data_IF_327465164355
#
_entry.id   IF_327465164355
#
_cell.length_a   1.000
_cell.length_b   1.000
_cell.length_c   1.000
_cell.angle_alpha   90.00
_cell.angle_beta   90.00
_cell.angle_gamma   90.00
#
_symmetry.space_group_name_H-M   'P 1'
#
loop_
_entity.id
_entity.type
_entity.pdbx_description
1 polymer ?
#
# COMPACT_ATOMS: atom_id res chain seq x y z
N UNK A 1 21.81 16.26 -12.63
CA UNK A 1 21.28 15.14 -13.41
C UNK A 1 22.04 13.91 -12.43
N UNK A 2 21.03 13.24 -11.96
CA UNK A 2 21.75 12.09 -11.05
C UNK A 2 20.36 11.73 -10.24
N UNK A 3 20.81 10.05 -10.26
CA UNK A 3 19.44 9.06 -10.05
C UNK A 3 19.03 7.80 -10.31
N UNK A 4 19.68 7.82 -12.01
CA UNK A 4 20.09 6.51 -12.59
C UNK A 4 21.17 5.86 -12.43
N UNK A 5 21.65 4.67 -11.55
CA UNK A 5 22.31 3.86 -11.59
C UNK A 5 22.21 2.94 -11.92
N UNK A 6 23.06 1.99 -13.21
CA UNK A 6 22.95 1.22 -13.53
C UNK A 6 23.45 0.20 -13.19
N UNK A 7 24.65 0.24 -12.13
CA UNK A 7 25.50 -0.65 -11.75
C UNK A 7 24.84 -0.87 -10.16
N UNK A 8 23.93 -0.23 -9.48
CA UNK A 8 23.04 -0.73 -8.85
C UNK A 8 21.70 -1.42 -8.90
N UNK A 9 21.41 -0.25 -9.89
CA UNK A 9 19.78 -1.50 -10.61
C UNK A 9 20.26 -2.86 -10.91
N UNK A 10 21.56 -3.32 -11.54
CA UNK A 10 22.24 -4.26 -11.84
C UNK A 10 21.78 -4.91 -10.84
N UNK A 11 22.81 -5.34 -9.34
CA UNK A 11 22.69 -5.67 -8.43
C UNK A 11 21.57 -5.28 -7.93
N UNK A 12 20.61 -4.86 -7.65
CA UNK A 12 20.02 -5.08 -6.86
C UNK A 12 18.40 -5.65 -7.68
N UNK A 13 18.45 -5.62 -8.76
CA UNK A 13 17.55 -6.72 -9.97
C UNK A 13 17.81 -8.31 -9.89
N UNK A 14 19.67 -8.45 -9.95
CA UNK A 14 20.10 -9.38 -9.21
C UNK A 14 19.29 -10.39 -8.07
N UNK A 15 19.46 -9.53 -7.23
CA UNK A 15 19.28 -10.15 -5.91
C UNK A 15 18.20 -10.37 -5.37
N UNK A 16 16.84 -9.35 -6.04
CA UNK A 16 15.10 -9.48 -6.04
C UNK A 16 15.05 -11.22 -6.73
N UNK A 17 15.76 -11.38 -7.80
CA UNK A 17 15.54 -13.01 -8.52
C UNK A 17 15.68 -13.97 -7.38
N UNK A 18 16.26 -13.50 -6.33
CA UNK A 18 16.55 -14.79 -5.87
C UNK A 18 15.74 -15.14 -4.30
N UNK A 19 15.12 -13.46 -4.59
CA UNK A 19 14.32 -13.19 -3.10
C UNK A 19 13.00 -13.60 -2.88
N UNK A 20 12.70 -13.97 -1.97
CA UNK A 20 11.04 -14.34 -1.34
C UNK A 20 10.20 -13.32 -2.14
N UNK A 21 10.08 -11.97 -2.76
CA UNK A 21 9.29 -11.42 -3.17
C UNK A 21 7.68 -12.01 -4.30
N UNK A 22 6.75 -11.46 -4.18
CA UNK A 22 5.74 -11.60 -5.25
C UNK A 22 5.64 -10.93 -6.05
N UNK A 23 5.41 -11.52 -7.45
CA UNK A 23 5.44 -10.95 -8.44
C UNK A 23 6.37 -10.81 -9.67
N UNK A 24 6.23 -10.82 -10.83
CA UNK A 24 7.44 -10.91 -12.02
C UNK A 24 8.36 -9.97 -11.65
N UNK A 25 9.37 -10.32 -11.64
CA UNK A 25 10.82 -9.46 -11.32
C UNK A 25 10.64 -8.55 -12.23
N UNK A 26 9.73 -8.28 -13.31
CA UNK A 26 9.50 -7.03 -14.47
C UNK A 26 8.30 -5.83 -13.64
N UNK A 27 7.08 -6.27 -12.76
CA UNK A 27 6.45 -5.70 -12.09
C UNK A 27 7.32 -4.58 -11.61
N UNK A 28 6.46 -3.82 -12.28
CA UNK A 28 6.47 -1.48 -11.49
C UNK A 28 7.45 -1.58 -10.25
N UNK A 29 6.56 -2.44 -9.19
CA UNK A 29 7.38 -2.47 -7.77
C UNK A 29 8.38 -2.85 -7.34
N UNK A 30 9.19 -4.52 -8.12
CA UNK A 30 10.18 -5.36 -8.28
C UNK A 30 11.30 -4.37 -8.99
N UNK A 31 11.27 -3.36 -9.47
CA UNK A 31 12.59 -2.72 -10.51
C UNK A 31 12.42 -2.20 -9.18
N UNK A 32 14.29 -1.30 -8.83
CA UNK A 32 14.72 -1.08 -8.17
C UNK A 32 14.86 0.53 -8.49
N UNK A 33 14.61 1.25 -7.80
CA UNK A 33 14.75 2.97 -7.34
C UNK A 33 15.68 2.87 -7.96
N UNK A 34 17.12 2.44 -8.12
CA UNK A 34 18.40 3.02 -8.94
C UNK A 34 18.56 3.11 -10.70
N UNK A 35 17.37 1.83 -10.82
CA UNK A 35 16.97 1.95 -12.17
C UNK A 35 16.03 3.23 -12.87
N UNK A 36 15.23 3.98 -11.64
CA UNK A 36 14.68 5.18 -12.29
C UNK A 36 15.18 6.25 -12.18
N UNK A 37 15.31 7.25 -13.21
CA UNK A 37 15.58 8.42 -13.40
C UNK A 37 15.01 9.34 -12.15
N UNK A 38 15.36 10.54 -11.65
CA UNK A 38 14.85 11.45 -10.40
C UNK A 38 13.86 12.36 -11.74
N UNK A 39 12.71 12.66 -11.29
CA UNK A 39 11.97 13.42 -12.13
C UNK A 39 12.10 14.32 -11.88
N UNK A 40 11.88 15.13 -12.83
CA UNK A 40 12.24 16.82 -13.11
C UNK A 40 11.49 17.82 -11.93
N UNK A 41 10.40 17.78 -12.26
CA UNK A 41 9.58 17.88 -10.82
C UNK A 41 10.08 17.22 -9.10
N UNK A 42 10.76 16.87 -9.04
CA UNK A 42 11.24 16.16 -7.32
C UNK A 42 10.86 16.90 -6.85
N UNK A 43 11.60 18.03 -6.74
CA UNK A 43 11.46 18.68 -5.61
C UNK A 43 10.12 19.13 -4.46
N UNK A 44 9.32 19.47 -5.76
CA UNK A 44 7.76 19.84 -5.69
C UNK A 44 6.99 18.55 -4.77
N UNK A 45 7.15 17.70 -5.82
CA UNK A 45 7.05 16.32 -4.80
C UNK A 45 6.96 15.99 -3.92
N UNK A 46 8.44 15.32 -4.10
CA UNK A 46 9.23 15.61 -2.11
C UNK A 46 9.13 16.22 -1.39
N UNK A 47 8.77 17.50 -1.42
CA UNK A 47 8.44 18.75 -0.61
C UNK A 47 6.70 18.33 -0.02
N UNK A 48 6.25 17.98 -0.85
CA UNK A 48 4.57 18.05 -0.55
C UNK A 48 4.27 16.68 -0.43
N UNK A 49 4.52 15.96 -0.34
CA UNK A 49 4.75 14.46 0.60
C UNK A 49 5.26 14.68 1.80
N UNK A 50 6.74 15.15 1.89
CA UNK A 50 7.16 15.13 3.41
C UNK A 50 6.73 16.63 4.39
N UNK A 51 5.95 17.53 3.57
CA UNK A 51 5.56 17.88 4.57
C UNK A 51 4.24 18.22 4.89
N UNK A 52 3.10 17.39 3.94
CA UNK A 52 2.05 17.68 3.73
C UNK A 52 1.27 15.89 3.96
N UNK A 53 1.45 14.66 4.23
CA UNK A 53 1.57 13.24 3.77
C UNK A 53 0.88 12.88 4.87
N UNK A 54 0.96 13.69 6.52
CA UNK A 54 0.52 13.19 7.46
C UNK A 54 -0.31 14.46 7.83
N UNK A 55 -1.26 14.42 8.22
CA UNK A 55 -2.40 15.34 9.04
C UNK A 55 -2.22 16.64 9.63
N UNK A 56 -1.06 15.91 11.10
CA UNK A 56 -0.78 16.69 11.94
C UNK A 56 0.42 17.57 11.28
N UNK A 57 1.46 17.29 10.33
CA UNK A 57 2.09 17.87 9.75
C UNK A 57 1.50 18.88 8.77
N UNK A 58 0.09 18.45 8.12
CA UNK A 58 -0.38 19.68 7.18
C UNK A 58 -1.35 20.73 7.96
N UNK A 59 -1.20 20.45 9.20
CA UNK A 59 -1.65 21.24 10.28
C UNK A 59 -1.26 22.27 10.46
N UNK A 60 0.09 22.05 10.19
CA UNK A 60 1.83 22.45 10.82
C UNK A 60 2.46 22.40 11.89
N UNK A 61 1.92 20.45 12.50
CA UNK A 61 3.05 20.17 13.56
C UNK A 61 4.38 19.93 12.47
N UNK A 62 5.89 20.57 12.75
CA UNK A 62 6.43 20.52 11.98
C UNK A 62 8.12 19.02 11.85
N UNK A 63 7.31 18.99 13.44
CA UNK A 63 7.53 17.22 14.26
C UNK A 63 7.54 15.99 13.35
N UNK A 64 6.31 16.16 12.91
CA UNK A 64 5.50 15.02 12.08
C UNK A 64 5.76 15.45 10.53
N UNK A 65 6.44 16.38 9.81
CA UNK A 65 6.71 16.12 8.66
C UNK A 65 7.53 15.08 8.37
N UNK A 66 7.22 13.82 7.13
CA UNK A 66 8.13 13.04 6.91
C UNK A 66 7.75 11.59 8.05
N UNK A 67 6.92 12.14 8.69
CA UNK A 67 6.78 11.15 9.82
C UNK A 67 5.71 9.67 8.76
N UNK A 68 6.37 8.58 9.17
CA UNK A 68 5.66 7.47 8.40
C UNK A 68 5.80 5.87 9.24
N UNK A 69 4.21 5.58 9.38
CA UNK A 69 4.76 4.51 10.26
C UNK A 69 4.08 3.30 9.81
N UNK A 70 4.54 1.94 10.29
CA UNK A 70 4.51 0.76 9.45
C UNK A 70 2.54 0.55 10.56
N UNK A 71 1.72 -0.16 9.54
CA UNK A 71 0.81 -0.64 10.21
C UNK A 71 1.16 -2.19 10.66
N UNK A 72 0.78 -2.34 11.65
CA UNK A 72 1.61 -3.78 12.38
C UNK A 72 -0.19 -4.25 12.92
N UNK A 73 -0.63 -3.73 13.36
CA UNK A 73 -2.13 -3.93 13.65
C UNK A 73 -3.36 -3.50 13.29
N UNK A 74 -3.76 -1.99 13.60
CA UNK A 74 -4.73 -1.51 13.08
C UNK A 74 -5.17 -1.92 11.37
N UNK A 75 -4.19 -1.13 10.72
CA UNK A 75 -3.97 -1.05 9.26
C UNK A 75 -2.70 -1.88 8.81
N UNK A 76 -2.45 -3.31 9.38
CA UNK A 76 -1.59 -4.32 8.27
C UNK A 76 -2.53 -5.27 8.37
N UNK A 77 -2.54 -5.92 7.05
CA UNK A 77 -3.71 -7.32 6.85
C UNK A 77 -3.56 -8.06 7.48
N UNK A 78 -4.63 -8.86 8.15
CA UNK A 78 -4.33 -10.38 8.90
C UNK A 78 -4.33 -11.17 7.44
N UNK A 79 -2.96 -11.43 7.32
CA UNK A 79 -2.66 -12.17 6.64
C UNK A 79 -2.91 -14.27 7.07
N UNK A 80 -3.43 -14.63 6.04
CA UNK A 80 -3.61 -16.24 6.46
C UNK A 80 -3.48 -17.17 5.51
N UNK A 81 -3.13 -18.06 6.03
CA UNK A 81 -2.85 -19.77 4.83
C UNK A 81 -3.82 -19.96 4.61
N UNK A 82 -4.51 -20.99 3.44
CA UNK A 82 -5.45 -21.31 2.19
C UNK A 82 -5.18 -22.71 3.49
N UNK A 83 -4.21 -23.31 3.43
CA UNK A 83 -3.97 -24.63 3.81
C UNK A 83 -4.14 -25.00 5.11
N UNK A 84 -4.13 -23.69 5.82
CA UNK A 84 -4.72 -23.71 7.28
C UNK A 84 -6.63 -23.48 7.29
N UNK A 85 -7.21 -23.55 6.31
CA UNK A 85 -8.60 -23.33 6.26
C UNK A 85 -8.99 -24.68 6.85
N UNK A 86 -10.48 -24.53 7.25
CA UNK A 86 -10.89 -25.39 8.04
C UNK A 86 -12.57 -25.91 7.39
N UNK A 87 -12.36 -24.85 6.16
CA UNK A 87 -13.70 -25.07 5.68
C UNK A 87 -13.74 -23.95 3.95
N UNK A 88 -14.84 -24.13 3.43
CA UNK A 88 -14.62 -22.89 2.78
C UNK A 88 -16.56 -22.16 3.35
N UNK A 89 -16.68 -20.77 2.54
CA UNK A 89 -18.06 -19.83 2.83
C UNK A 89 -18.00 -19.23 1.51
N UNK A 90 -19.01 -19.05 2.18
CA UNK A 90 -19.49 -17.89 0.58
C UNK A 90 -19.43 -16.47 1.15
N UNK A 91 -19.53 -15.33 0.07
CA UNK A 91 -18.82 -14.54 0.62
C UNK A 91 -19.83 -13.27 -0.21
N UNK A 92 -20.35 -12.02 0.71
CA UNK A 92 -21.14 -11.07 0.15
C UNK A 92 -20.93 -9.82 0.39
N UNK A 93 -20.81 -9.10 -0.29
CA UNK A 93 -20.52 -7.26 -0.44
C UNK A 93 -21.44 -6.94 -0.26
N UNK A 94 -21.23 -5.38 1.02
CA UNK A 94 -22.16 -4.92 1.58
C UNK A 94 -21.69 -3.04 0.63
N UNK A 95 -20.87 -2.94 0.57
CA UNK A 95 -19.97 -1.49 0.21
C UNK A 95 -19.56 -1.62 -1.21
N UNK A 96 -18.90 -2.37 -1.82
CA UNK A 96 -18.55 -2.11 -3.30
C UNK A 96 -18.67 -3.89 -3.82
N UNK A 97 -18.61 -4.00 -5.33
CA UNK A 97 -18.77 -5.22 -6.08
C UNK A 97 -17.38 -5.69 -5.87
N UNK A 98 -17.84 -7.20 -5.64
CA UNK A 98 -16.41 -8.14 -5.84
C UNK A 98 -16.48 -9.05 -6.87
N UNK A 99 -15.55 -9.38 -7.48
CA UNK A 99 -14.47 -10.14 -8.54
C UNK A 99 -14.90 -11.66 -8.22
N UNK A 100 -15.04 -12.29 -7.07
CA UNK A 100 -15.52 -13.61 -6.78
C UNK A 100 -15.74 -14.24 -7.95
N UNK A 101 -16.09 -13.84 -9.38
CA UNK A 101 -17.11 -14.35 -10.25
C UNK A 101 -16.24 -15.90 -10.50
N UNK A 102 -17.56 -17.10 -10.70
CA UNK A 102 -17.02 -18.22 -10.82
C UNK A 102 -16.34 -19.16 -9.36
N UNK A 103 -16.00 -18.31 -8.02
CA UNK A 103 -15.10 -18.40 -7.35
C UNK A 103 -16.06 -18.27 -5.98
N UNK A 104 -17.22 -18.26 -6.05
CA UNK A 104 -18.10 -17.66 -4.75
C UNK A 104 -18.12 -17.74 -3.41
N UNK A 105 -17.28 -19.00 -3.48
CA UNK A 105 -16.33 -19.50 -1.90
C UNK A 105 -15.12 -19.38 -1.98
N UNK A 106 -14.35 -18.90 -0.76
CA UNK A 106 -13.27 -18.81 -0.31
C UNK A 106 -12.70 -19.59 1.23
N UNK A 107 -11.49 -20.03 1.17
CA UNK A 107 -11.06 -20.59 1.88
C UNK A 107 -10.69 -20.18 3.26
N UNK A 108 -11.49 -20.50 4.07
CA UNK A 108 -12.01 -20.10 5.61
C UNK A 108 -11.87 -20.73 6.67
N UNK A 109 -11.39 -20.11 7.46
CA UNK A 109 -10.96 -20.38 9.24
C UNK A 109 -12.33 -19.67 9.98
N UNK A 110 -12.99 -19.87 10.67
CA UNK A 110 -14.02 -19.29 11.76
C UNK A 110 -12.99 -18.77 12.38
N UNK A 111 -12.21 -19.69 13.21
CA UNK A 111 -11.50 -18.62 14.42
C UNK A 111 -10.42 -17.28 13.78
N UNK A 112 -10.36 -17.32 12.26
CA UNK A 112 -9.34 -16.04 12.08
C UNK A 112 -10.03 -14.81 12.05
N UNK A 113 -9.51 -13.93 12.57
CA UNK A 113 -9.14 -12.87 13.11
C UNK A 113 -9.26 -11.46 11.77
N UNK A 114 -9.80 -10.46 12.08
CA UNK A 114 -9.93 -9.41 10.55
C UNK A 114 -8.92 -8.68 11.95
N UNK A 115 -7.79 -7.75 11.00
CA UNK A 115 -7.14 -6.27 11.82
C UNK A 115 -8.24 -5.48 12.40
N UNK A 116 -8.00 -5.46 13.69
CA UNK A 116 -8.84 -4.79 15.04
C UNK A 116 -9.03 -2.91 14.38
N UNK A 117 -8.51 -2.80 13.12
CA UNK A 117 -9.04 -1.28 12.89
C UNK A 117 -9.98 -1.17 11.93
N UNK A 118 -10.46 0.26 11.39
CA UNK A 118 -11.70 0.34 11.14
C UNK A 118 -12.26 -0.59 9.85
N UNK A 119 -10.72 -0.64 8.61
CA UNK A 119 -10.72 -1.52 7.75
C UNK A 119 -11.06 -2.97 8.02
N UNK A 120 -11.09 -3.47 8.81
CA UNK A 120 -10.99 -5.17 9.44
C UNK A 120 -10.71 -6.30 8.26
N UNK A 121 -9.12 -5.83 7.42
CA UNK A 121 -8.93 -6.70 6.62
C UNK A 121 -8.34 -7.95 6.70
N UNK A 122 -8.78 -8.74 5.96
CA UNK A 122 -8.23 -10.65 5.69
C UNK A 122 -7.48 -10.59 4.63
N UNK A 123 -6.13 -11.07 4.24
CA UNK A 123 -5.86 -11.53 3.24
C UNK A 123 -5.68 -12.96 3.08
N UNK A 124 -6.29 -13.65 2.36
CA UNK A 124 -5.99 -15.16 2.71
C UNK A 124 -4.87 -15.52 1.31
N UNK A 125 -3.71 -16.60 1.41
CA UNK A 125 -3.06 -16.84 0.43
C UNK A 125 -2.78 -18.54 0.57
N UNK A 126 -3.16 -18.87 -1.10
CA UNK A 126 -2.68 -20.24 -0.98
C UNK A 126 -1.54 -20.37 -2.07
N UNK A 127 -0.61 -21.15 -1.26
CA UNK A 127 0.74 -21.23 -1.74
C UNK A 127 0.66 -22.36 -3.32
N UNK A 128 0.32 -23.49 -3.24
CA UNK A 128 0.10 -24.48 -3.77
C UNK A 128 -0.70 -23.62 -5.24
N UNK A 129 -1.31 -23.17 -5.14
CA UNK A 129 -1.94 -22.61 -6.61
C UNK A 129 -1.64 -21.26 -6.84
N UNK A 130 -0.78 -20.69 -6.18
CA UNK A 130 -0.49 -19.16 -6.04
C UNK A 130 -1.56 -17.67 -6.06
N UNK A 131 -2.72 -18.54 -5.44
CA UNK A 131 -3.77 -17.80 -5.62
C UNK A 131 -3.89 -16.67 -4.29
N UNK A 132 -4.44 -15.61 -3.93
CA UNK A 132 -4.97 -14.46 -3.02
C UNK A 132 -6.16 -14.29 -3.17
N UNK A 133 -6.74 -13.88 -1.87
CA UNK A 133 -7.96 -13.03 -1.80
C UNK A 133 -8.07 -11.85 -0.75
N UNK A 134 -8.53 -10.86 -1.06
CA UNK A 134 -8.52 -9.82 0.23
C UNK A 134 -10.13 -9.44 0.93
N UNK A 135 -10.19 -9.85 2.04
CA UNK A 135 -11.55 -9.26 2.39
C UNK A 135 -11.66 -8.20 3.22
N UNK A 136 -12.28 -7.03 2.48
CA UNK A 136 -12.25 -5.69 3.58
C UNK A 136 -13.51 -5.35 4.08
N UNK A 137 -13.62 -4.80 4.86
CA UNK A 137 -14.57 -4.86 5.91
C UNK A 137 -15.25 -6.09 6.86
N UNK A 138 -14.31 -6.73 6.92
CA UNK A 138 -14.95 -8.24 7.12
C UNK A 138 -15.68 -7.98 8.46
N UNK A 139 -17.52 -8.46 8.62
CA UNK A 139 -18.37 -8.30 9.22
C UNK A 139 -18.69 -10.01 9.97
N UNK A 140 -17.79 -10.00 10.82
CA UNK A 140 -18.03 -11.53 11.47
C UNK A 140 -19.19 -12.04 12.14
N UNK A 141 -19.62 -10.73 13.37
CA UNK A 141 -20.64 -10.68 14.05
C UNK A 141 -21.66 -9.91 13.55
N UNK A 142 -21.50 -8.58 13.54
CA UNK A 142 -22.52 -7.64 12.86
C UNK A 142 -22.48 -7.65 11.01
N UNK A 143 -23.58 -8.80 10.71
CA UNK A 143 -23.57 -8.90 9.20
C UNK A 143 -24.73 -8.18 8.39
N UNK A 144 -25.29 -6.84 9.39
CA UNK A 144 -26.33 -6.08 8.96
C UNK A 144 -26.07 -5.37 7.70
N UNK A 145 -25.12 -5.04 7.69
CA UNK A 145 -24.69 -4.73 5.92
C UNK A 145 -24.97 -5.12 5.06
N UNK A 146 -24.99 -6.36 4.84
CA UNK A 146 -25.23 -7.69 3.69
C UNK A 146 -26.53 -7.84 3.58
N UNK A 147 -27.47 -7.22 4.73
CA UNK A 147 -29.12 -6.88 4.38
C UNK A 147 -29.47 -6.65 3.36
N UNK A 148 -29.31 -6.21 2.34
CA UNK A 148 -29.53 -5.82 0.86
C UNK A 148 -30.66 -6.58 -0.17
N UNK A 149 -31.49 -6.13 -0.56
CA UNK A 149 -32.60 -6.69 -1.93
C UNK A 149 -31.96 -7.91 -2.62
N UNK A 150 -30.57 -7.07 -3.07
CA UNK A 150 -30.26 -7.54 -3.86
C UNK A 150 -29.75 -9.32 -3.26
N UNK A 151 -28.75 -8.70 -2.26
CA UNK A 151 -28.13 -10.14 -1.33
C UNK A 151 -29.21 -10.88 -0.79
N UNK A 152 -30.18 -10.53 -0.84
CA UNK A 152 -31.78 -11.58 -0.45
C UNK A 152 -31.69 -12.73 -1.32
N UNK A 153 -31.61 -11.79 -2.40
CA UNK A 153 -32.52 -12.77 -3.86
C UNK A 153 -31.43 -13.22 -4.08
N UNK A 154 -30.02 -13.44 -3.94
CA UNK A 154 -28.70 -13.76 -3.95
C UNK A 154 -28.89 -15.26 -3.20
N UNK A 155 -29.56 -15.15 -2.19
CA UNK A 155 -29.80 -16.21 -1.10
C UNK A 155 -28.47 -16.00 -0.03
N UNK A 156 -28.37 -15.01 0.58
CA UNK A 156 -27.41 -14.85 1.78
C UNK A 156 -28.53 -15.08 2.89
N UNK A 157 -27.87 -15.67 3.53
CA UNK A 157 -28.15 -16.21 5.17
C UNK A 157 -27.51 -15.45 6.14
N UNK A 158 -27.77 -14.43 7.15
CA UNK A 158 -26.90 -14.24 8.10
C UNK A 158 -26.11 -15.27 8.95
N UNK A 159 -25.47 -15.03 9.69
CA UNK A 159 -24.40 -15.94 10.50
C UNK A 159 -24.16 -16.95 10.09
N UNK A 160 -24.29 -17.67 8.81
CA UNK A 160 -23.95 -18.27 7.98
C UNK A 160 -22.68 -18.06 6.69
N UNK A 161 -23.28 -17.42 6.07
CA UNK A 161 -22.17 -16.31 5.05
C UNK A 161 -21.20 -15.32 5.35
N UNK A 162 -20.32 -14.66 5.45
CA UNK A 162 -19.84 -14.16 5.19
C UNK A 162 -19.84 -12.82 4.69
N UNK A 163 -20.15 -11.83 5.59
CA UNK A 163 -20.49 -10.11 4.84
C UNK A 163 -19.38 -9.42 5.34
N UNK A 164 -19.25 -8.74 4.00
CA UNK A 164 -17.59 -8.59 3.87
C UNK A 164 -18.44 -6.62 2.93
N UNK A 165 -17.27 -5.90 3.11
CA UNK A 165 -17.84 -4.54 2.43
C UNK A 165 -17.36 -5.15 1.36
N UNK A 166 -15.75 -5.59 0.76
CA UNK A 166 -15.59 -6.13 -0.59
C UNK A 166 -15.04 -7.14 -0.46
N UNK A 167 -14.80 -8.24 -1.63
CA UNK A 167 -14.08 -9.62 -1.63
C UNK A 167 -13.29 -9.06 -3.13
N UNK A 168 -12.23 -9.69 -2.76
CA UNK A 168 -11.32 -9.98 -4.21
C UNK A 168 -10.88 -11.05 -4.12
N UNK A 169 -10.64 -11.60 -5.73
CA UNK A 169 -9.48 -12.64 -5.89
C UNK A 169 -8.40 -11.79 -6.63
N UNK A 170 -7.31 -12.32 -6.74
CA UNK A 170 -6.00 -11.47 -7.60
C UNK A 170 -6.46 -12.43 -9.30
N UNK A 171 -6.61 -10.90 -10.07
CA UNK A 171 -6.67 -11.65 -11.35
C UNK A 171 -5.73 -10.33 -12.12
N UNK A 172 -5.39 -10.74 -13.79
CA UNK A 172 -4.50 -10.33 -14.70
C UNK A 172 -5.49 -9.45 -15.24
N UNK A 173 -4.66 -8.72 -16.23
CA UNK A 173 -6.02 -7.79 -16.69
C UNK A 173 -6.99 -8.21 -17.64
N UNK A 174 -6.26 -9.62 -18.51
CA UNK A 174 -7.58 -10.47 -19.41
C UNK A 174 -8.88 -10.85 -18.19
N UNK A 175 -8.13 -11.07 -16.97
CA UNK A 175 -9.61 -11.32 -16.21
C UNK A 175 -9.43 -12.97 -15.69
N UNK A 176 -8.43 -13.47 -15.98
CA UNK A 176 -8.13 -14.90 -15.91
C UNK A 176 -7.37 -14.81 -14.52
N UNK A 177 -7.79 -15.59 -13.08
CA UNK A 177 -7.29 -15.81 -12.13
C UNK A 177 -5.66 -15.53 -11.68
N UNK A 178 -5.25 -14.54 -10.93
CA UNK A 178 -3.72 -14.83 -11.08
C UNK A 178 -2.70 -15.49 -10.01
N UNK A 179 -1.47 -15.95 -10.80
CA UNK A 179 -0.57 -16.32 -9.99
C UNK A 179 0.18 -15.55 -8.88
N UNK A 180 0.47 -14.98 -8.28
CA UNK A 180 1.14 -14.03 -7.30
C UNK A 180 2.54 -14.63 -7.19
N UNK A 181 3.00 -15.48 -7.52
CA UNK A 181 4.28 -15.71 -7.64
C UNK A 181 5.20 -15.88 -9.23
N UNK A 182 4.19 -15.35 -10.26
CA UNK A 182 4.27 -15.03 -11.98
C UNK A 182 3.71 -13.69 -12.29
N UNK A 183 2.67 -13.45 -12.16
CA UNK A 183 1.86 -12.52 -12.14
C UNK A 183 2.63 -11.09 -12.24
N UNK A 184 1.94 -10.19 -12.93
CA UNK A 184 2.56 -8.48 -12.53
C UNK A 184 2.08 -7.92 -11.66
N UNK A 185 0.97 -8.83 -10.78
CA UNK A 185 -0.26 -7.96 -10.02
C UNK A 185 -0.59 -6.60 -10.11
N UNK A 186 -0.81 -6.11 -11.74
CA UNK A 186 -1.88 -5.48 -12.23
C UNK A 186 -2.71 -6.32 -12.65
N UNK A 187 -4.26 -5.58 -12.19
CA UNK A 187 -4.95 -6.32 -12.43
C UNK A 187 -6.30 -5.64 -13.29
N UNK A 188 -7.72 -6.51 -13.65
CA UNK A 188 -8.70 -5.84 -14.25
C UNK A 188 -9.55 -5.21 -13.11
N UNK A 189 -9.30 -5.80 -11.97
CA UNK A 189 -10.24 -4.95 -10.70
C UNK A 189 -9.16 -4.38 -9.96
N UNK A 190 -10.29 -2.71 -9.47
CA UNK A 190 -9.66 -2.10 -8.68
C UNK A 190 -9.36 -3.00 -7.41
N UNK A 191 -8.47 -2.99 -6.87
CA UNK A 191 -7.79 -3.62 -5.70
C UNK A 191 -7.42 -2.57 -4.22
N UNK A 192 -6.91 -1.55 -4.90
CA UNK A 192 -6.74 -0.83 -3.57
C UNK A 192 -6.35 0.95 -4.06
N UNK A 193 -6.17 1.81 -3.23
CA UNK A 193 -6.56 3.31 -3.51
C UNK A 193 -6.19 3.76 -5.21
N UNK A 194 -4.90 3.47 -5.52
CA UNK A 194 -4.42 3.75 -6.75
C UNK A 194 -5.14 2.43 -8.05
N UNK A 195 -5.55 1.90 -7.81
CA UNK A 195 -6.39 1.13 -8.69
C UNK A 195 -6.37 -0.33 -8.81
N UNK A 196 -5.95 -0.79 -10.14
CA UNK A 196 -6.73 -2.58 -10.64
C UNK A 196 -5.21 -3.11 -10.35
N UNK A 197 -4.87 -3.56 -9.47
CA UNK A 197 -4.03 -4.37 -8.63
C UNK A 197 -4.23 -5.27 -7.45
N UNK A 198 -3.52 -6.36 -7.63
CA UNK A 198 -4.04 -7.14 -6.56
C UNK A 198 -3.89 -7.45 -5.26
N UNK A 199 -4.26 -8.07 -4.30
CA UNK A 199 -3.80 -7.75 -2.55
C UNK A 199 -2.99 -7.29 -2.21
N UNK A 200 -1.88 -8.34 -2.93
CA UNK A 200 -0.36 -7.94 -1.90
C UNK A 200 0.43 -7.36 -3.08
N UNK A 201 -0.36 -6.49 -3.48
CA UNK A 201 0.96 -5.80 -4.00
C UNK A 201 1.44 -4.36 -3.35
N UNK A 202 2.55 -4.43 -2.93
CA UNK A 202 3.26 -3.19 -2.46
C UNK A 202 3.36 -3.43 -0.53
N UNK A 203 2.91 -4.75 -0.31
CA UNK A 203 2.49 -5.15 0.81
C UNK A 203 4.17 -6.19 1.61
N UNK A 204 4.88 -6.11 2.36
CA UNK A 204 5.80 -6.51 2.80
C UNK A 204 5.37 -7.41 3.61
N UNK A 205 5.68 -9.36 3.09
CA UNK A 205 5.46 -10.02 4.26
C UNK A 205 6.39 -10.68 5.25
N UNK A 206 6.14 -11.46 6.18
CA UNK A 206 7.24 -11.87 7.58
C UNK A 206 8.22 -12.87 6.76
N UNK A 207 7.73 -13.32 5.94
CA UNK A 207 8.57 -14.48 5.17
C UNK A 207 9.93 -13.74 4.15
N UNK A 208 9.59 -12.72 4.27
CA UNK A 208 10.88 -11.98 2.92
C UNK A 208 11.42 -10.69 4.38
N UNK A 209 10.82 -10.71 5.58
CA UNK A 209 11.72 -10.23 6.55
C UNK A 209 12.55 -10.95 7.61
N UNK A 210 12.13 -12.13 7.54
CA UNK A 210 13.19 -13.16 7.99
C UNK A 210 14.01 -13.35 7.45
N UNK A 211 13.85 -13.65 6.20
CA UNK A 211 14.83 -13.70 5.08
C UNK A 211 16.06 -12.95 4.97
N UNK A 212 15.59 -11.44 5.19
CA UNK A 212 16.52 -10.89 5.48
C UNK A 212 16.61 -9.11 4.33
N UNK A 213 15.45 -9.41 3.78
CA UNK A 213 15.78 -8.38 2.80
C UNK A 213 13.70 -7.99 2.51
N UNK A 214 13.58 -6.68 1.58
CA UNK A 214 12.31 -6.16 0.88
C UNK A 214 13.05 -6.07 -0.23
N UNK A 215 12.09 -6.70 -1.36
CA UNK A 215 12.84 -6.57 -2.86
C UNK A 215 11.78 -5.90 -3.55
N UNK A 216 11.27 -5.41 -2.80
CA UNK A 216 10.28 -4.50 -3.41
C UNK A 216 9.27 -2.98 -2.75
N UNK A 217 8.96 -2.31 -4.17
CA UNK A 217 8.50 -1.24 -3.56
C UNK A 217 7.41 -1.10 -2.43
N UNK A 218 7.25 -0.48 -1.44
CA UNK A 218 6.17 -0.32 -0.23
C UNK A 218 5.22 0.60 -0.39
N UNK A 219 4.04 0.03 0.23
CA UNK A 219 2.70 0.81 -0.33
C UNK A 219 2.49 2.19 1.05
N UNK A 220 2.36 3.15 0.37
CA UNK A 220 1.87 4.21 1.42
C UNK A 220 0.58 5.26 0.97
N UNK A 221 -0.46 5.04 2.22
CA UNK A 221 -1.42 5.57 2.57
C UNK A 221 -1.03 6.67 3.27
N UNK A 222 -1.19 7.79 2.17
CA UNK A 222 -0.70 9.30 2.60
C UNK A 222 -2.12 10.24 2.13
N UNK A 223 -2.22 11.07 3.48
CA UNK A 223 -2.92 12.45 3.71
C UNK A 223 -3.03 13.35 2.63
N UNK A 224 -2.36 13.52 2.00
CA UNK A 224 -2.38 14.53 0.93
C UNK A 224 -2.51 14.01 -0.52
N UNK A 225 -3.47 12.85 -0.72
CA UNK A 225 -3.10 12.49 -2.07
C UNK A 225 -4.25 13.45 -3.03
N UNK A 226 -3.92 13.66 -4.50
CA UNK A 226 -4.41 14.53 -5.16
C UNK A 226 -5.33 13.87 -5.68
N UNK A 227 -6.29 15.43 -5.52
CA UNK A 227 -8.29 15.70 -5.70
C UNK A 227 -8.54 16.58 -6.70
N UNK A 228 -9.92 16.63 -7.21
CA UNK A 228 -10.36 17.32 -8.13
C UNK A 228 -10.57 16.77 -9.13
N UNK A 229 -11.05 17.74 -9.87
CA UNK A 229 -11.46 17.46 -11.71
C UNK A 229 -10.22 17.06 -11.95
N UNK A 230 -10.49 16.09 -13.03
CA UNK A 230 -9.61 15.72 -14.26
C UNK A 230 -9.20 16.52 -14.98
N UNK A 231 -7.66 16.28 -15.06
CA UNK A 231 -7.02 17.31 -15.47
C UNK A 231 -6.97 16.72 -17.23
N UNK A 232 -7.27 17.62 -17.93
CA UNK A 232 -7.50 17.87 -19.91
C UNK A 232 -6.01 17.55 -20.32
N UNK A 233 -6.10 16.92 -21.16
CA UNK A 233 -4.70 16.47 -22.12
C UNK A 233 -3.72 18.12 -22.82
N UNK A 234 -4.83 19.02 -22.43
CA UNK A 234 -4.29 20.47 -22.53
C UNK A 234 -3.61 21.10 -21.34
N UNK A 235 -4.07 20.43 -20.32
CA UNK A 235 -3.49 20.95 -19.00
C UNK A 235 -2.43 20.04 -18.22
N UNK A 236 -2.30 18.84 -18.76
CA UNK A 236 -1.39 18.02 -18.28
C UNK A 236 0.25 18.86 -19.26
N UNK A 237 1.26 18.82 -18.16
CA UNK A 237 2.73 19.86 -17.98
C UNK A 237 2.68 21.14 -18.40
N UNK A 238 1.25 21.52 -17.39
CA UNK A 238 0.89 22.91 -17.11
C UNK A 238 0.86 23.40 -15.78
N UNK A 239 1.23 24.91 -15.43
CA UNK A 239 0.72 25.02 -14.36
C UNK A 239 -0.36 25.01 -13.57
N UNK A 240 -1.42 23.87 -14.48
CA UNK A 240 -2.80 23.76 -14.06
C UNK A 240 -2.80 22.52 -13.33
N UNK A 241 -1.85 21.79 -13.73
CA UNK A 241 -1.65 20.20 -13.35
C UNK A 241 -1.43 20.13 -11.95
N UNK A 242 -1.94 19.45 -10.73
CA UNK A 242 -1.84 19.24 -9.54
C UNK A 242 -2.42 20.58 -8.86
N UNK A 243 -3.02 21.77 -9.42
CA UNK A 243 -3.25 22.86 -8.90
C UNK A 243 -5.21 23.27 -9.23
N UNK A 244 -5.05 23.20 -10.47
CA UNK A 244 -6.41 23.81 -10.47
C UNK A 244 -7.52 22.43 -11.65
N UNK A 245 -6.82 21.41 -11.62
CA UNK A 245 -7.10 20.18 -11.76
C UNK A 245 -6.33 18.81 -11.34
N UNK A 246 -6.80 17.80 -10.65
CA UNK A 246 -6.13 16.20 -10.44
C UNK A 246 -5.64 15.43 -11.67
N UNK A 247 -4.74 14.52 -10.79
CA UNK A 247 -4.64 13.31 -11.77
C UNK A 247 -3.76 12.24 -10.82
N UNK A 248 -3.51 10.84 -11.72
CA UNK A 248 -2.81 10.19 -10.79
C UNK A 248 -1.79 10.19 -11.89
N UNK A 249 -0.80 9.46 -11.67
CA UNK A 249 0.27 8.86 -12.65
C UNK A 249 0.83 7.21 -12.55
N UNK A 250 1.14 6.29 -13.26
CA UNK A 250 1.74 5.22 -13.30
C UNK A 250 2.05 4.78 -12.32
N UNK A 251 2.43 3.58 -11.69
CA UNK A 251 1.56 2.46 -12.01
C UNK A 251 0.05 2.75 -11.30
N UNK A 252 -0.77 4.23 -10.96
CA UNK A 252 -1.50 4.02 -10.42
C UNK A 252 -2.29 3.72 -11.86
N UNK A 253 -3.71 3.03 -11.53
CA UNK A 253 -5.05 3.12 -12.83
C UNK A 253 -6.56 4.22 -12.65
N UNK A 254 -6.39 4.62 -11.20
CA UNK A 254 -7.05 5.86 -10.78
C UNK A 254 -6.84 6.77 -9.81
N UNK A 255 -7.57 7.79 -9.44
CA UNK A 255 -7.16 9.09 -8.06
C UNK A 255 -8.22 8.58 -7.55
N UNK A 256 -8.47 8.58 -6.26
CA UNK A 256 -9.62 8.64 -5.77
C UNK A 256 -10.13 9.45 -5.21
N UNK A 257 -9.94 10.60 -5.51
CA UNK A 257 -10.34 12.20 -5.11
C UNK A 257 -10.90 12.76 -6.32
N UNK A 258 -11.73 11.99 -7.20
CA UNK A 258 -12.13 12.91 -8.08
C UNK A 258 -13.44 13.81 -8.28
N UNK A 259 -13.77 13.64 -7.37
CA UNK A 259 -14.95 14.49 -7.00
C UNK A 259 -14.29 15.37 -5.68
N UNK A 260 -13.61 15.32 -5.40
CA UNK A 260 -12.94 15.99 -4.62
C UNK A 260 -12.40 15.20 -3.17
N UNK A 261 -11.81 16.03 -2.49
CA UNK A 261 -10.73 15.58 -1.00
C UNK A 261 -12.10 14.15 -0.19
N UNK A 262 -11.18 13.78 -0.13
CA UNK A 262 -11.98 12.16 0.76
C UNK A 262 -13.12 12.32 1.99
N UNK A 263 -14.21 12.00 1.26
CA UNK A 263 -15.55 12.10 2.28
C UNK A 263 -15.90 11.65 3.70
N UNK A 264 -15.16 10.35 3.33
CA UNK A 264 -14.81 9.42 4.82
C UNK A 264 -14.37 10.12 5.95
N UNK A 265 -13.25 10.88 5.59
CA UNK A 265 -12.61 11.23 6.42
C UNK A 265 -13.21 12.79 7.14
N UNK A 266 -14.47 12.98 6.75
CA UNK A 266 -15.26 13.92 8.04
C UNK A 266 -14.79 14.81 8.11
N UNK A 267 -14.74 15.72 9.33
CA UNK A 267 -14.09 16.90 10.14
C UNK A 267 -12.55 16.62 9.53
N UNK A 268 -11.80 15.71 9.21
CA UNK A 268 -10.92 15.47 9.43
C UNK A 268 -9.66 15.54 7.85
N UNK A 269 -11.37 16.20 6.76
CA UNK A 269 -10.87 16.30 5.23
C UNK A 269 -10.10 17.39 4.97
N UNK A 270 -9.37 17.09 3.85
CA UNK A 270 -8.77 18.28 3.12
C UNK A 270 -9.81 19.43 2.56
N UNK A 271 -9.63 21.25 3.10
CA UNK A 271 -10.36 21.69 1.93
C UNK A 271 -10.84 21.94 0.26
N UNK A 272 -11.71 21.79 -0.36
CA UNK A 272 -11.72 21.63 -1.91
C UNK A 272 -11.54 22.96 -2.90
N UNK A 273 -9.71 23.63 -2.11
CA UNK A 273 -9.66 24.93 -2.98
C UNK A 273 -7.93 24.23 -3.55
N UNK A 274 -8.03 25.28 -4.33
CA UNK A 274 -6.87 25.03 -5.63
C UNK A 274 -5.51 24.96 -4.65
N UNK A 275 -5.73 25.98 -3.57
CA UNK A 275 -4.75 26.28 -2.64
C UNK A 275 -4.00 24.73 -1.81
N UNK A 276 -4.68 23.97 -1.61
CA UNK A 276 -4.90 22.74 -1.02
C UNK A 276 -4.14 22.03 -1.51
N UNK A 277 -5.05 21.31 -2.73
CA UNK A 277 -4.47 20.99 -3.90
C UNK A 277 -3.06 20.71 -4.18
N UNK A 278 -2.67 22.31 -4.19
CA UNK A 278 -1.62 22.62 -4.76
C UNK A 278 -0.64 21.59 -3.84
N UNK A 279 -1.16 21.40 -2.60
CA UNK A 279 -0.07 20.69 -1.70
C UNK A 279 -0.19 19.32 -1.27
N UNK A 280 -1.08 18.53 -2.41
CA UNK A 280 -0.59 17.38 -2.52
C UNK A 280 -0.26 16.47 -3.43
N UNK A 281 -0.83 15.26 -3.83
CA UNK A 281 0.52 14.30 -4.02
C UNK A 281 -0.40 13.71 -5.59
N UNK A 282 0.06 13.55 -6.64
CA UNK A 282 -0.98 12.19 -7.34
C UNK A 282 -0.59 10.43 -6.78
N UNK A 283 -1.39 9.93 -6.74
CA UNK A 283 -1.65 8.42 -6.48
C UNK A 283 -0.74 7.80 -7.56
N UNK A 284 0.22 6.80 -7.44
CA UNK A 284 1.30 6.03 -8.36
C UNK A 284 2.82 7.10 -8.14
N UNK A 285 2.52 7.76 -7.40
CA UNK A 285 4.30 8.68 -7.57
C UNK A 285 4.38 7.62 -6.28
N UNK A 286 5.90 7.38 -6.48
CA UNK A 286 6.90 6.62 -5.80
C UNK A 286 8.09 7.84 -5.68
N UNK A 287 8.51 7.77 -4.69
CA UNK A 287 9.56 8.26 -4.15
C UNK A 287 10.62 7.10 -3.30
N UNK A 288 11.99 7.68 -3.40
CA UNK A 288 13.27 7.03 -2.75
C UNK A 288 13.84 7.59 -1.58
N UNK A 289 14.22 7.01 -0.70
CA UNK A 289 15.60 7.83 -0.19
C UNK A 289 17.27 7.51 -0.91
N UNK A 290 17.81 8.92 -0.89
CA UNK A 290 19.05 8.92 -0.42
C UNK A 290 19.67 8.71 0.75
N UNK A 291 20.37 7.68 0.76
CA UNK A 291 21.13 7.45 2.13
C UNK A 291 22.36 6.22 1.63
N UNK A 292 23.24 6.09 1.84
CA UNK A 292 24.52 5.33 2.11
C UNK A 292 23.89 3.98 3.58
N UNK A 293 24.49 3.19 2.98
CA UNK A 293 24.71 2.02 4.24
C UNK A 293 25.04 2.47 5.39
N UNK A 294 26.08 3.14 6.01
CA UNK A 294 26.63 3.91 6.99
C UNK A 294 25.47 4.97 7.03
N UNK A 295 24.85 5.88 6.66
CA UNK A 295 23.91 6.41 7.17
C UNK A 295 22.86 5.74 7.58
N UNK A 296 22.58 5.05 6.98
CA UNK A 296 21.82 3.77 7.69
C UNK A 296 21.89 3.47 9.37
N UNK A 297 23.17 2.96 8.84
CA UNK A 297 23.89 2.48 10.52
C UNK A 297 23.81 3.20 11.35
N UNK A 298 23.95 4.97 10.96
CA UNK A 298 24.33 5.87 12.22
C UNK A 298 22.89 6.20 12.91
N UNK A 299 22.01 6.43 11.81
CA UNK A 299 20.57 6.30 12.25
C UNK A 299 20.23 5.37 13.23
N UNK A 300 20.67 4.03 12.82
CA UNK A 300 20.16 2.91 13.61
C UNK A 300 20.76 3.10 15.17
N UNK A 301 21.98 3.32 14.99
CA UNK A 301 22.65 3.70 16.37
C UNK A 301 21.97 5.09 17.06
N UNK A 302 21.83 6.33 16.79
CA UNK A 302 21.04 7.38 17.21
C UNK A 302 19.88 7.19 17.68
N UNK A 303 19.22 6.00 17.15
CA UNK A 303 17.73 5.26 17.79
C UNK A 303 17.85 4.34 18.75
N UNK A 304 19.33 4.08 19.21
CA UNK A 304 19.31 2.73 20.15
C UNK A 304 19.04 1.85 19.69
N UNK A 305 19.06 1.57 18.90
CA UNK A 305 18.39 0.09 18.44
C UNK A 305 19.65 -0.88 18.39
N UNK A 306 19.09 -2.21 18.89
CA UNK A 306 19.98 -3.29 19.09
C UNK A 306 19.67 -4.78 18.59
N UNK A 307 20.12 -5.77 18.31
CA UNK A 307 19.41 -7.07 18.42
C UNK A 307 18.82 -6.73 17.38
N UNK A 308 17.36 -7.94 17.21
CA UNK A 308 16.60 -8.20 16.16
C UNK A 308 16.08 -6.63 15.83
N UNK A 309 15.57 -5.96 16.76
CA UNK A 309 14.33 -5.22 16.24
C UNK A 309 15.52 -3.69 15.31
N UNK A 310 17.30 -3.89 15.44
CA UNK A 310 18.03 -2.97 14.81
C UNK A 310 18.06 -3.98 13.40
N UNK A 311 17.83 -5.28 13.23
CA UNK A 311 18.48 -6.04 11.76
C UNK A 311 16.85 -5.66 11.02
N UNK A 312 15.45 -5.83 11.75
CA UNK A 312 14.05 -5.41 10.92
C UNK A 312 14.13 -3.82 10.74
N UNK A 313 14.64 -3.27 11.66
CA UNK A 313 14.47 -1.55 11.36
C UNK A 313 15.43 -1.43 10.07
N UNK A 314 16.94 -2.21 9.97
CA UNK A 314 17.60 -1.60 8.80
C UNK A 314 16.81 -2.40 7.40
N UNK A 315 16.07 -3.40 7.54
CA UNK A 315 15.59 -4.15 6.32
C UNK A 315 14.63 -2.98 5.53
N UNK A 316 13.55 -2.33 6.41
CA UNK A 316 12.88 -1.68 5.79
C UNK A 316 13.91 -0.03 5.83
N UNK A 317 14.64 0.16 6.06
CA UNK A 317 15.49 1.56 5.84
C UNK A 317 16.31 1.51 4.35
N UNK A 318 16.49 0.04 4.14
CA UNK A 318 16.68 -0.46 3.21
C UNK A 318 15.65 -0.33 1.71
N UNK A 319 14.82 -1.07 2.30
CA UNK A 319 13.77 -1.19 1.47
C UNK A 319 13.11 0.22 0.91
N UNK A 320 13.12 1.48 1.50
CA UNK A 320 12.90 2.53 1.46
C UNK A 320 13.80 3.56 0.52
N UNK A 321 15.23 3.20 0.70
CA UNK A 321 16.17 3.58 -0.02
C UNK A 321 16.30 2.88 -1.71
N UNK A 322 16.16 1.76 -1.54
CA UNK A 322 16.82 0.68 -2.61
C UNK A 322 14.84 0.43 -3.37
N UNK A 323 14.19 0.43 -2.85
CA UNK A 323 12.91 0.37 -3.86
C UNK A 323 11.69 1.13 -3.86
N UNK A 324 12.23 2.43 -2.24
CA UNK A 324 11.34 3.15 -2.07
C UNK A 324 9.58 3.03 -1.89
N UNK A 325 9.04 3.99 -2.11
CA UNK A 325 7.31 3.81 -2.25
C UNK A 325 6.56 4.20 -2.87
N UNK A 326 5.14 3.98 -2.86
CA UNK A 326 4.42 4.64 -3.78
C UNK A 326 3.34 4.91 -3.27
N UNK A 327 2.78 6.19 -3.44
CA UNK A 327 1.26 6.59 -2.89
C UNK A 327 0.20 5.91 -3.29
N UNK A 328 -0.42 4.78 -2.33
CA UNK A 328 -1.04 4.21 -2.98
C UNK A 328 -2.47 4.19 -2.37
N UNK A 329 -2.95 4.87 -1.85
CA UNK A 329 -4.24 4.87 -0.94
C UNK A 329 -3.97 6.35 0.08
N UNK A 330 -5.44 6.75 -0.09
CA UNK A 330 -5.86 7.64 0.98
C UNK A 330 -6.03 7.35 2.38
N UNK A 331 -5.51 8.08 3.16
CA UNK A 331 -5.77 8.16 4.80
C UNK A 331 -6.34 9.39 5.41
N UNK A 332 -6.45 9.40 6.47
CA UNK A 332 -7.79 10.48 7.48
C UNK A 332 -6.77 11.23 8.29
N UNK A 333 -5.64 10.49 8.34
CA UNK A 333 -4.62 10.52 9.75
C UNK A 333 -3.05 10.79 9.49
N UNK A 334 -2.81 9.52 9.68
CA UNK A 334 -1.14 9.60 9.75
C UNK A 334 -0.97 8.80 8.09
N UNK A 335 0.66 8.83 7.71
CA UNK A 335 0.92 8.73 7.01
C UNK A 335 1.50 7.40 7.03
N UNK A 336 1.53 6.40 6.29
CA UNK A 336 0.80 4.90 6.54
C UNK A 336 1.74 3.84 5.80
N UNK A 337 2.57 2.98 6.44
CA UNK A 337 2.56 1.58 5.26
C UNK A 337 2.26 0.62 5.75
N UNK A 338 1.55 -0.59 5.27
CA UNK A 338 1.15 -1.66 5.51
C UNK A 338 1.72 -2.63 5.47
N UNK A 339 1.85 -3.38 6.78
CA UNK A 339 2.94 -4.61 6.62
C UNK A 339 1.95 -5.86 6.64
N UNK A 340 2.68 -6.95 7.06
CA UNK A 340 1.83 -8.62 7.20
C UNK A 340 1.45 -8.07 8.69
N UNK A 341 0.05 -7.88 9.08
CA UNK A 341 -0.68 -7.51 10.37
C UNK A 341 -0.15 -8.73 11.58
N UNK A 342 -0.02 -8.61 12.90
CA UNK A 342 -0.18 -8.97 14.21
C UNK A 342 -1.58 -9.47 14.43
N UNK A 343 -2.57 -9.07 13.63
CA UNK A 343 -3.98 -10.07 14.58
C UNK A 343 -4.03 -11.50 13.84
N UNK A 344 -3.06 -11.44 13.26
CA UNK A 344 -2.81 -13.43 13.32
C UNK A 344 -1.96 -13.51 14.07
N UNK A 345 -2.66 -14.27 15.52
CA UNK A 345 -1.70 -14.85 16.51
C UNK A 345 -0.27 -15.66 16.11
N UNK A 346 0.00 -16.21 14.80
CA UNK A 346 0.84 -16.63 14.19
C UNK A 346 2.43 -15.76 13.78
N UNK A 347 1.17 -14.54 13.08
CA UNK A 347 2.48 -13.47 12.70
C UNK A 347 2.59 -12.65 13.95
N UNK A 348 2.06 -12.09 15.03
CA UNK A 348 2.57 -11.73 16.15
C UNK A 348 3.68 -12.49 16.58
N UNK A 349 3.33 -13.55 17.19
CA UNK A 349 4.44 -14.57 17.59
C UNK A 349 6.03 -13.85 16.85
N UNK A 350 5.95 -13.95 15.05
CA UNK A 350 7.17 -14.31 14.59
C UNK A 350 7.84 -12.40 14.41
N UNK A 351 6.13 -11.87 14.21
CA UNK A 351 7.29 -9.75 14.69
C UNK A 351 7.75 -9.67 16.28
N UNK A 352 7.01 -10.82 17.10
CA UNK A 352 8.27 -10.35 18.84
C UNK A 352 9.68 -11.38 18.87
N UNK A 353 9.44 -12.29 17.46
CA UNK A 353 10.79 -12.97 17.77
C UNK A 353 11.79 -12.02 16.44
N UNK A 354 11.45 -10.82 15.66
CA UNK A 354 11.62 -9.95 14.82
C UNK A 354 12.14 -8.62 16.10
N UNK A 355 11.81 -8.97 17.10
CA UNK A 355 12.13 -7.45 18.24
C UNK A 355 10.98 -6.82 17.77
N UNK A 356 10.08 -6.94 17.40
CA UNK A 356 9.33 -5.75 17.26
C UNK A 356 7.67 -5.99 18.11
N UNK A 357 6.93 -5.08 18.68
CA UNK A 357 5.99 -5.17 19.32
C UNK A 357 5.07 -4.07 18.51
N UNK A 358 3.60 -4.21 18.80
CA UNK A 358 2.83 -3.33 18.14
C UNK A 358 2.92 -1.95 18.25
N UNK A 359 3.39 -1.50 19.31
CA UNK A 359 3.38 -0.16 19.28
C UNK A 359 5.13 0.42 18.51
N UNK A 360 5.60 -0.64 18.07
CA UNK A 360 6.72 -0.16 17.24
C UNK A 360 6.22 0.21 16.21
N UNK A 361 5.31 0.49 15.25
CA UNK A 361 5.01 0.22 14.34
C UNK A 361 4.98 2.08 14.06
N UNK A 362 4.37 2.68 15.03
CA UNK A 362 4.17 4.27 14.46
C UNK A 362 5.44 5.00 14.80
N UNK A 363 6.96 4.24 15.23
CA UNK A 363 8.09 5.22 15.42
C UNK A 363 9.43 4.46 15.28
N UNK A 364 9.06 3.10 14.35
CA UNK A 364 10.04 2.63 13.62
C UNK A 364 11.14 3.36 13.04
N UNK A 365 10.45 4.28 12.13
CA UNK A 365 10.95 4.61 10.99
C UNK A 365 11.45 6.42 11.60
N UNK A 366 11.37 6.97 13.01
CA UNK A 366 11.60 7.88 13.50
C UNK A 366 12.81 8.85 12.98
N UNK A 367 13.23 9.68 12.70
CA UNK A 367 14.45 10.36 11.91
C UNK A 367 15.25 9.74 10.97
N UNK A 368 14.54 8.66 10.16
CA UNK A 368 15.08 8.31 8.92
C UNK A 368 15.06 9.30 7.97
N UNK A 369 13.57 9.82 7.68
CA UNK A 369 13.26 10.36 6.91
C UNK A 369 13.41 11.94 6.87
N UNK A 370 14.09 12.40 5.73
CA UNK A 370 14.26 13.99 5.89
C UNK A 370 14.37 14.54 4.31
N UNK A 371 13.82 15.82 4.16
CA UNK A 371 14.08 16.73 3.46
C UNK A 371 14.55 16.35 2.01
N UNK A 372 15.66 16.42 2.96
CA UNK A 372 17.08 16.70 1.70
C UNK A 372 17.14 15.43 1.00
N UNK A 373 16.67 14.26 1.65
CA UNK A 373 16.97 12.95 1.25
C UNK A 373 15.91 12.19 0.71
N UNK A 374 15.07 12.72 0.22
CA UNK A 374 13.92 12.19 -0.31
C UNK A 374 13.96 12.61 -2.05
N UNK A 375 13.89 11.50 -2.91
CA UNK A 375 13.56 11.90 -4.50
C UNK A 375 12.83 11.07 -5.01
N UNK A 376 11.79 11.87 -5.91
CA UNK A 376 10.57 11.72 -6.99
C UNK A 376 10.95 10.77 -7.94
N UNK A 377 10.78 9.58 -8.19
CA UNK A 377 11.30 9.03 -9.28
C UNK A 377 10.12 9.26 -10.58
N UNK A 378 11.06 9.11 -11.51
CA UNK A 378 9.83 8.95 -13.17
C UNK A 378 8.91 7.77 -12.95
N UNK A 379 7.75 8.29 -13.41
CA UNK A 379 6.75 7.07 -14.01
C UNK A 379 7.61 6.05 -14.65
N UNK A 380 6.85 4.25 -14.44
CA UNK A 380 7.65 3.65 -15.37
C UNK A 380 6.85 3.79 -16.74
N UNK A 381 5.54 4.70 -16.78
CA UNK A 381 5.46 4.86 -18.29
C UNK A 381 4.82 6.67 -17.92
N UNK A 382 4.71 7.45 -19.41
CA UNK A 382 4.32 8.43 -19.62
C UNK A 382 2.65 8.58 -19.12
N UNK A 383 1.78 7.38 -19.05
CA UNK A 383 0.86 7.06 -18.70
C UNK A 383 0.38 7.53 -17.63
N UNK A 384 -0.97 8.55 -17.73
CA UNK A 384 -1.64 9.85 -16.91
C UNK A 384 -2.85 9.18 -16.92
N UNK A 385 -3.46 9.07 -15.74
CA UNK A 385 -4.94 8.99 -15.17
C UNK A 385 -5.55 10.19 -14.99
N UNK A 386 -6.76 11.08 -15.83
CA UNK A 386 -7.72 11.50 -15.61
C UNK A 386 -8.49 11.74 -15.28
N UNK A 387 -9.54 9.97 -15.50
CA UNK A 387 -10.37 9.85 -15.28
C UNK A 387 -11.81 10.56 -15.36
N UNK A 388 -11.60 11.06 -17.10
CA UNK A 388 -12.83 11.48 -17.38
C UNK A 388 -13.29 10.63 -18.39
#
# INVERSE_FOLDING_TARGET
MGGHDPARCAALTSAGLSSNRFYDDNAVWNIPASCYRTAVDSARWSDNWFVYSNRSAALGNVAERGAMSIGLLEYGPAIYRADEATTTIRVFSSAYANNLWGVPEVPWNPSWVPSPGNDHEIVILDTATGREWSLWLVQKDNWSACITWENFFAGFRGGVDLCVGQAMIGRNTDGSISDFRTASGISQWPGRGLGAVTPMVLIPRLDEIEAGSIDHALNNEAYNTMFGGACTAAQMGTAAAGRSCGYAIAPASRFEGLLGPEGACGSAKMEATDAVRSTTVPQGTRFSLQLTDSEIDSWLTSRGYTGAKRRTARIFAVALRDYGWIVSDTTCWDSNMSAEGMANPAAAKRWAALGIAPSDGSTLLDGLIRQDRIRTLEPPTNAVVTNL
#
